data_IF_348068036048
#
_entry.id   IF_348068036048
#
_cell.length_a   1.000
_cell.length_b   1.000
_cell.length_c   1.000
_cell.angle_alpha   90.00
_cell.angle_beta   90.00
_cell.angle_gamma   90.00
#
_symmetry.space_group_name_H-M   'P 1'
#
loop_
_entity.id
_entity.type
_entity.pdbx_description
1 polymer ?
#
# COMPACT_ATOMS: atom_id res chain seq x y z
N UNK A 1 -3.42 25.62 -15.47
CA UNK A 1 -3.02 24.05 -16.12
C UNK A 1 -4.03 22.52 -15.56
N UNK A 2 -4.97 22.35 -15.90
CA UNK A 2 -5.79 21.27 -14.95
C UNK A 2 -4.67 19.98 -14.65
N UNK A 3 -4.17 19.16 -13.40
CA UNK A 3 -3.12 18.55 -13.62
C UNK A 3 -4.36 17.47 -14.09
N UNK A 4 -3.48 16.18 -15.18
CA UNK A 4 -4.40 14.81 -15.18
C UNK A 4 -4.69 14.16 -14.09
N UNK A 5 -5.85 13.82 -14.07
CA UNK A 5 -5.73 12.75 -12.74
C UNK A 5 -5.16 11.81 -13.25
N UNK A 6 -4.30 10.70 -12.25
CA UNK A 6 -3.77 10.09 -12.31
C UNK A 6 -4.63 8.62 -11.74
N UNK A 7 -4.72 7.71 -12.73
CA UNK A 7 -5.86 6.55 -11.91
C UNK A 7 -4.42 5.22 -11.42
N UNK A 8 -4.41 4.74 -10.92
CA UNK A 8 -4.24 3.49 -10.57
C UNK A 8 -4.81 2.29 -10.19
N UNK A 9 -4.39 1.20 -10.47
CA UNK A 9 -5.03 -0.44 -10.65
C UNK A 9 -4.60 -0.87 -9.71
N UNK A 10 -5.75 -1.28 -8.12
CA UNK A 10 -5.17 -2.17 -7.21
C UNK A 10 -4.93 -3.61 -7.25
N UNK A 11 -5.18 -3.90 -8.37
CA UNK A 11 -4.80 -5.30 -9.27
C UNK A 11 -3.59 -5.47 -9.43
N UNK A 12 -3.14 -4.14 -10.78
CA UNK A 12 -1.98 -3.97 -10.96
C UNK A 12 -0.86 -3.80 -10.43
N UNK A 13 -1.49 -3.26 -9.14
CA UNK A 13 -0.38 -3.11 -8.27
C UNK A 13 0.01 -4.42 -7.26
N UNK A 14 -0.79 -5.04 -6.95
CA UNK A 14 -0.69 -6.50 -6.34
C UNK A 14 0.50 -6.99 -7.53
N UNK A 15 0.44 -7.12 -8.87
CA UNK A 15 0.83 -7.76 -9.97
C UNK A 15 2.16 -7.18 -10.02
N UNK A 16 2.57 -5.79 -10.27
CA UNK A 16 3.93 -5.13 -10.71
C UNK A 16 4.58 -4.71 -9.35
N UNK A 17 3.48 -4.68 -8.56
CA UNK A 17 4.07 -3.71 -6.85
C UNK A 17 4.72 -2.26 -7.14
N UNK A 18 4.09 -1.92 -8.89
CA UNK A 18 3.74 -0.18 -8.88
C UNK A 18 2.53 0.33 -8.97
N UNK A 19 2.57 1.55 -7.74
CA UNK A 19 0.64 1.88 -8.10
C UNK A 19 0.77 3.17 -8.68
N UNK A 20 0.56 2.82 -10.04
CA UNK A 20 0.33 3.48 -11.31
C UNK A 20 1.79 4.15 -11.56
N UNK A 21 2.02 5.50 -11.60
CA UNK A 21 3.70 5.67 -11.87
C UNK A 21 4.39 6.13 -10.55
N UNK A 22 3.98 5.82 -9.32
CA UNK A 22 4.49 5.36 -7.99
C UNK A 22 5.21 4.25 -8.00
N UNK A 23 6.97 4.04 -7.75
CA UNK A 23 7.23 2.99 -7.32
C UNK A 23 8.64 3.34 -6.32
N UNK A 24 9.09 2.59 -5.80
CA UNK A 24 9.84 2.26 -4.71
C UNK A 24 11.08 3.15 -5.45
N UNK A 25 11.87 4.23 -4.53
CA UNK A 25 12.82 4.06 -5.10
C UNK A 25 13.06 6.29 -5.82
N UNK A 26 11.45 5.92 -5.99
CA UNK A 26 11.31 7.97 -6.61
C UNK A 26 11.91 8.58 -5.18
N UNK A 27 12.83 10.14 -5.76
CA UNK A 27 13.03 10.66 -4.70
C UNK A 27 11.36 12.10 -4.58
N UNK A 28 11.84 12.71 -3.64
CA UNK A 28 11.02 12.83 -3.13
C UNK A 28 10.12 13.94 -4.17
N UNK A 29 11.23 14.63 -4.77
CA UNK A 29 10.84 15.84 -5.99
C UNK A 29 9.76 15.09 -7.10
N UNK A 30 10.25 13.45 -7.41
CA UNK A 30 9.64 12.89 -8.18
C UNK A 30 8.27 12.48 -8.13
N UNK A 31 7.92 12.32 -6.58
CA UNK A 31 6.97 12.37 -6.02
C UNK A 31 5.84 13.60 -6.19
N UNK A 32 6.46 14.33 -5.59
CA UNK A 32 6.10 15.47 -5.51
C UNK A 32 5.19 16.25 -7.19
N UNK A 33 6.65 15.90 -7.77
CA UNK A 33 5.80 16.33 -9.24
C UNK A 33 4.97 15.79 -9.88
N UNK A 34 4.68 13.91 -9.20
CA UNK A 34 3.42 13.20 -9.65
C UNK A 34 2.26 13.51 -8.89
N UNK A 35 2.05 14.17 -7.81
CA UNK A 35 1.32 13.83 -6.52
C UNK A 35 0.51 15.05 -6.41
N UNK A 36 2.11 15.94 -6.42
CA UNK A 36 2.32 17.43 -5.45
C UNK A 36 1.86 17.56 -3.95
N UNK A 37 1.63 18.49 -3.53
CA UNK A 37 1.87 18.68 -1.86
C UNK A 37 0.93 17.40 -1.23
N UNK A 38 1.26 16.70 -0.37
CA UNK A 38 0.48 15.95 0.31
C UNK A 38 -0.21 16.92 1.41
N UNK A 39 -1.52 16.29 1.61
CA UNK A 39 -2.67 16.25 2.35
C UNK A 39 -2.18 16.66 3.72
N UNK A 40 -1.29 15.45 4.92
CA UNK A 40 -0.43 15.56 5.61
C UNK A 40 0.69 14.60 5.74
N UNK A 41 1.27 14.90 6.61
CA UNK A 41 2.75 14.72 6.95
C UNK A 41 2.66 13.94 8.28
N UNK A 42 3.87 13.35 8.53
CA UNK A 42 3.86 12.96 10.29
C UNK A 42 4.78 14.71 10.59
N UNK A 43 3.94 14.57 12.37
CA UNK A 43 3.88 15.60 12.63
C UNK A 43 5.08 16.26 13.46
N UNK A 44 5.49 17.60 13.44
CA UNK A 44 6.79 17.93 14.42
C UNK A 44 7.84 18.55 13.52
N UNK A 45 7.31 17.39 11.95
CA UNK A 45 8.58 18.13 10.98
C UNK A 45 7.78 18.99 9.82
N UNK A 46 8.85 20.27 9.01
CA UNK A 46 8.88 20.29 7.84
C UNK A 46 8.23 19.31 6.84
N UNK A 47 7.16 19.41 5.73
CA UNK A 47 7.06 18.67 4.47
C UNK A 47 8.24 18.18 4.22
N UNK A 48 9.27 19.06 3.85
CA UNK A 48 10.51 18.61 3.09
C UNK A 48 11.51 17.56 3.81
N UNK A 49 10.98 17.29 5.31
CA UNK A 49 12.06 17.04 5.97
C UNK A 49 11.25 15.30 6.98
N UNK A 50 9.66 15.41 6.60
CA UNK A 50 8.98 14.97 7.17
C UNK A 50 8.80 12.96 6.38
N UNK A 51 9.33 12.05 7.31
CA UNK A 51 9.69 10.68 6.72
C UNK A 51 8.55 10.19 6.10
N UNK A 52 7.26 10.69 6.66
CA UNK A 52 5.91 10.50 6.02
C UNK A 52 5.20 11.17 5.25
N UNK A 53 4.55 10.73 3.99
CA UNK A 53 3.37 11.72 3.12
C UNK A 53 2.29 11.35 3.24
N UNK A 54 0.89 11.57 3.60
CA UNK A 54 0.04 10.99 3.39
C UNK A 54 -1.28 11.84 2.22
N UNK A 55 -1.86 10.68 1.53
CA UNK A 55 -3.00 11.45 0.26
C UNK A 55 -3.90 10.67 0.61
N UNK A 56 -4.68 10.75 1.43
CA UNK A 56 -6.11 10.05 1.73
C UNK A 56 -5.16 8.54 2.61
N UNK A 57 -5.95 7.61 1.77
CA UNK A 57 -5.13 6.47 3.18
C UNK A 57 -3.94 6.06 2.22
N UNK A 58 -3.52 6.34 1.34
CA UNK A 58 -2.17 6.64 0.77
C UNK A 58 -1.35 7.09 2.01
N UNK A 59 -0.62 6.20 2.09
CA UNK A 59 0.94 6.93 3.12
C UNK A 59 2.09 6.03 2.26
N UNK A 60 3.12 7.14 2.18
CA UNK A 60 4.50 7.45 1.46
C UNK A 60 5.56 7.50 2.64
N UNK A 61 6.32 6.97 2.33
CA UNK A 61 7.56 6.56 3.66
C UNK A 61 8.87 6.68 3.10
N UNK A 62 9.80 7.64 3.34
CA UNK A 62 10.90 7.87 2.62
C UNK A 62 12.12 7.45 3.71
N UNK A 63 13.01 7.23 3.18
CA UNK A 63 14.41 6.57 3.60
C UNK A 63 15.25 7.84 3.45
N UNK A 64 15.93 8.99 3.52
CA UNK A 64 16.51 10.20 3.09
C UNK A 64 15.37 10.69 2.07
N UNK A 65 15.63 10.99 0.97
CA UNK A 65 15.13 11.23 -0.18
C UNK A 65 14.72 10.32 -1.28
N UNK A 66 14.56 9.10 -0.73
CA UNK A 66 14.18 7.90 -2.47
C UNK A 66 12.47 7.29 -1.30
N UNK A 67 11.63 6.86 -1.53
CA UNK A 67 10.25 6.24 -1.70
C UNK A 67 11.00 5.08 -1.40
N UNK A 68 10.85 4.66 0.11
CA UNK A 68 10.97 3.84 0.81
C UNK A 68 9.89 2.18 0.54
N UNK A 69 8.62 3.11 1.27
CA UNK A 69 7.76 2.35 1.30
C UNK A 69 6.45 3.08 1.00
N UNK A 70 5.19 2.63 0.12
CA UNK A 70 3.95 2.79 -0.19
C UNK A 70 3.18 1.70 0.82
N UNK A 71 2.37 2.38 1.56
CA UNK A 71 1.33 1.74 2.42
C UNK A 71 0.00 2.54 2.67
N UNK A 72 -1.00 1.49 3.47
CA UNK A 72 -2.23 1.42 3.52
C UNK A 72 -2.85 1.09 4.81
N UNK A 73 -3.27 1.04 5.99
CA UNK A 73 -3.27 0.83 6.89
C UNK A 73 -4.84 1.04 7.72
N UNK A 74 -5.24 2.44 7.21
CA UNK A 74 -6.66 3.19 7.53
C UNK A 74 -7.34 3.05 6.42
N UNK A 75 -8.35 2.63 6.65
CA UNK A 75 -9.27 2.56 5.10
C UNK A 75 -10.51 1.65 5.35
N UNK A 76 -11.44 2.02 4.52
CA UNK A 76 -12.60 0.61 4.43
C UNK A 76 -12.95 0.33 3.11
N UNK A 77 -13.04 1.31 1.48
CA UNK A 77 -12.14 1.11 0.67
C UNK A 77 -11.13 2.22 0.18
N UNK A 78 -9.81 1.80 0.15
CA UNK A 78 -8.60 2.60 -0.31
C UNK A 78 -8.67 3.38 -1.29
N UNK A 79 -8.66 4.78 -0.40
CA UNK A 79 -8.19 6.12 -1.80
C UNK A 79 -7.15 6.65 -1.28
N UNK A 80 -6.49 7.31 -2.55
CA UNK A 80 -5.60 8.01 -2.74
C UNK A 80 -6.24 9.28 -3.12
N UNK A 81 -5.20 10.75 -2.06
CA UNK A 81 -5.81 11.87 -2.31
C UNK A 81 -6.26 12.44 -3.84
N UNK A 82 -7.00 13.68 -3.95
CA UNK A 82 -7.39 14.51 -4.95
C UNK A 82 -6.61 14.09 -6.46
N UNK A 83 -4.95 14.14 -6.51
CA UNK A 83 -4.55 13.68 -8.15
C UNK A 83 -4.15 12.33 -8.50
N UNK A 84 -4.39 11.19 -7.36
CA UNK A 84 -4.25 9.83 -7.64
C UNK A 84 -5.58 9.42 -7.12
N UNK A 85 -6.53 8.84 -8.03
CA UNK A 85 -7.25 8.23 -8.41
C UNK A 85 -7.15 6.42 -7.67
N UNK A 86 -7.71 6.03 -7.01
CA UNK A 86 -7.58 4.37 -7.02
C UNK A 86 -8.36 3.51 -7.81
N UNK A 87 -8.39 2.77 -8.56
CA UNK A 87 -9.53 1.77 -9.28
C UNK A 87 -9.34 0.83 -7.80
N UNK A 88 -10.28 0.54 -7.21
CA UNK A 88 -10.42 -0.42 -6.26
C UNK A 88 -10.45 -1.88 -6.97
N UNK A 89 -10.15 -2.87 -6.61
CA UNK A 89 -10.12 -4.38 -7.40
C UNK A 89 -11.42 -5.21 -5.69
N UNK A 90 -10.73 -6.16 -5.53
CA UNK A 90 -11.22 -7.14 -4.15
C UNK A 90 -11.14 -5.68 -2.99
N UNK A 91 -9.62 -5.78 -2.51
CA UNK A 91 -9.53 -4.20 -1.52
C UNK A 91 -10.25 -3.85 -0.60
N UNK A 92 -10.78 -4.14 0.38
CA UNK A 92 -11.26 -3.25 0.80
C UNK A 92 -10.90 -3.82 2.83
N UNK A 93 -11.29 -3.04 3.80
CA UNK A 93 -10.73 -3.50 4.59
C UNK A 93 -11.99 -4.95 5.43
N UNK A 94 -11.23 -5.74 6.22
CA UNK A 94 -12.30 -6.79 6.60
C UNK A 94 -12.04 -7.84 5.07
N UNK A 95 -11.58 -7.84 4.26
CA UNK A 95 -11.59 -8.54 3.19
C UNK A 95 -11.45 -10.24 3.73
N UNK A 96 -11.86 -11.01 3.85
CA UNK A 96 -11.05 -12.25 4.09
C UNK A 96 -9.98 -12.98 3.71
N UNK A 97 -9.22 -13.74 3.70
CA UNK A 97 -8.10 -14.45 3.78
C UNK A 97 -8.57 -14.94 2.49
N UNK A 98 -9.55 -16.24 2.46
CA UNK A 98 -9.74 -16.94 1.42
C UNK A 98 -10.29 -16.01 0.43
N UNK A 99 -10.57 -15.17 0.61
CA UNK A 99 -11.48 -13.68 -0.49
C UNK A 99 -10.30 -13.28 -1.35
N UNK A 100 -9.07 -12.88 -0.63
CA UNK A 100 -7.81 -12.26 -0.74
C UNK A 100 -7.46 -13.33 -1.88
N UNK A 101 -7.12 -14.51 -1.24
CA UNK A 101 -6.44 -15.98 -1.99
C UNK A 101 -6.96 -15.98 -3.54
N UNK A 102 -8.35 -15.84 -3.56
CA UNK A 102 -8.92 -16.57 -4.49
C UNK A 102 -9.09 -15.31 -5.55
N UNK A 103 -8.86 -14.06 -5.40
CA UNK A 103 -8.87 -12.86 -6.21
C UNK A 103 -7.57 -12.93 -6.76
N UNK A 104 -6.20 -13.08 -6.17
CA UNK A 104 -4.98 -13.41 -6.47
C UNK A 104 -4.83 -14.37 -7.58
N UNK A 105 -5.22 -15.86 -7.03
CA UNK A 105 -5.12 -16.98 -8.31
C UNK A 105 -6.38 -16.88 -9.47
N UNK A 106 -7.01 -15.97 -8.98
CA UNK A 106 -8.26 -15.53 -10.84
C UNK A 106 -7.51 -14.81 -11.02
N UNK A 107 -6.58 -13.99 -10.84
CA UNK A 107 -5.94 -12.99 -11.53
C UNK A 107 -4.57 -13.42 -12.02
N UNK A 108 -4.03 -14.84 -11.84
CA UNK A 108 -2.83 -15.55 -12.57
C UNK A 108 -1.77 -14.59 -11.12
N UNK A 109 -1.90 -13.87 -10.08
CA UNK A 109 -0.36 -13.41 -9.12
C UNK A 109 -0.18 -14.57 -8.33
N UNK A 110 1.14 -14.98 -8.79
CA UNK A 110 2.02 -15.94 -7.48
C UNK A 110 2.35 -15.18 -6.38
N UNK A 111 1.79 -15.62 -5.07
CA UNK A 111 2.01 -15.61 -3.93
C UNK A 111 2.29 -16.66 -2.99
N UNK A 112 2.69 -16.15 -1.85
CA UNK A 112 2.91 -17.14 -0.82
C UNK A 112 2.06 -16.56 0.33
N UNK A 113 1.55 -17.45 1.21
CA UNK A 113 0.68 -17.21 2.68
C UNK A 113 1.65 -17.92 3.83
N UNK A 114 1.75 -16.68 5.20
CA UNK A 114 2.61 -17.32 5.65
C UNK A 114 2.48 -16.44 7.07
N UNK A 115 1.71 -17.14 8.75
CA UNK A 115 1.97 -16.56 9.80
C UNK A 115 2.65 -15.30 9.77
N UNK A 116 2.20 -13.90 10.51
CA UNK A 116 2.90 -13.58 10.47
C UNK A 116 3.78 -13.29 11.67
N UNK A 117 5.12 -13.08 11.53
CA UNK A 117 5.76 -13.21 12.60
C UNK A 117 5.97 -12.27 13.75
N UNK A 118 5.34 -10.70 13.79
CA UNK A 118 5.62 -9.70 14.38
C UNK A 118 3.53 -9.56 15.36
N UNK A 119 2.99 -9.81 14.51
CA UNK A 119 1.53 -9.62 14.26
C UNK A 119 0.91 -11.24 14.43
N UNK A 120 0.96 -11.55 15.74
CA UNK A 120 0.29 -13.32 16.14
C UNK A 120 -1.47 -13.24 15.92
N UNK A 121 -2.18 -14.05 15.51
CA UNK A 121 -3.41 -13.94 14.88
C UNK A 121 -3.39 -13.40 13.55
N UNK A 122 -2.26 -12.85 12.69
CA UNK A 122 -2.35 -12.73 11.19
C UNK A 122 -1.44 -13.42 10.38
N UNK A 123 -2.11 -13.39 9.33
CA UNK A 123 -1.42 -14.00 8.20
C UNK A 123 -1.01 -12.97 7.11
N UNK A 124 0.42 -13.29 6.78
CA UNK A 124 0.50 -11.95 6.02
C UNK A 124 0.89 -12.88 4.21
N UNK A 125 0.23 -12.45 3.56
CA UNK A 125 0.21 -12.44 1.75
C UNK A 125 1.07 -11.98 1.34
N UNK A 126 2.15 -12.29 0.56
CA UNK A 126 3.30 -11.48 -0.10
C UNK A 126 3.33 -11.94 -1.81
N UNK A 127 3.06 -10.98 -2.83
CA UNK A 127 3.34 -11.29 -4.28
C UNK A 127 4.51 -11.93 -4.59
N UNK A 128 4.92 -12.32 -5.52
CA UNK A 128 6.30 -12.26 -6.32
C UNK A 128 6.68 -11.02 -6.66
N UNK A 129 5.76 -9.63 -6.63
CA UNK A 129 6.31 -8.52 -7.03
C UNK A 129 6.59 -7.82 -5.65
N UNK A 130 6.50 -8.48 -4.55
CA UNK A 130 7.12 -7.72 -2.82
C UNK A 130 5.75 -6.99 -2.55
N UNK A 131 4.35 -7.05 -3.17
CA UNK A 131 3.67 -6.29 -2.56
C UNK A 131 2.80 -7.77 -1.06
N UNK A 132 2.41 -6.62 0.06
CA UNK A 132 2.30 -7.64 0.99
C UNK A 132 1.24 -7.29 1.55
N UNK A 133 0.25 -8.09 1.58
CA UNK A 133 -1.31 -8.02 2.87
C UNK A 133 -1.18 -8.30 3.94
N UNK A 134 -1.88 -7.72 5.29
CA UNK A 134 -1.79 -8.30 6.32
C UNK A 134 -3.19 -8.98 6.95
N UNK A 135 -3.61 -9.94 7.18
CA UNK A 135 -4.93 -10.50 6.86
C UNK A 135 -5.19 -10.74 8.74
N UNK A 136 -5.95 -10.06 9.50
CA UNK A 136 -6.50 -10.83 10.88
C UNK A 136 -7.10 -12.10 10.96
N UNK A 137 -6.89 -13.09 11.50
CA UNK A 137 -7.38 -14.09 11.12
C UNK A 137 -7.82 -15.23 12.46
N UNK A 138 -7.10 -14.78 13.47
CA UNK A 138 -7.78 -14.59 14.90
C UNK A 138 -8.37 -12.98 15.60
N UNK A 139 -9.00 -13.10 16.79
CA UNK A 139 -9.46 -12.07 17.42
C UNK A 139 -11.15 -11.43 17.14
N UNK A 140 -11.74 -10.83 18.00
CA UNK A 140 -13.00 -10.36 17.47
C UNK A 140 -13.38 -10.09 16.05
N UNK A 141 -14.75 -10.58 15.59
CA UNK A 141 -15.56 -10.64 14.16
C UNK A 141 -14.91 -9.30 13.64
N UNK A 142 -14.86 -8.14 14.29
CA UNK A 142 -15.23 -6.89 13.12
C UNK A 142 -13.41 -6.37 13.18
N UNK A 143 -12.74 -7.08 13.74
CA UNK A 143 -10.83 -7.06 13.71
C UNK A 143 -10.77 -7.87 12.42
N UNK A 144 -11.58 -8.87 12.11
CA UNK A 144 -10.75 -10.17 11.08
C UNK A 144 -10.93 -9.41 9.70
N UNK A 145 -10.19 -9.98 8.78
CA UNK A 145 -9.75 -9.69 7.38
C UNK A 145 -7.97 -8.79 7.07
N UNK A 146 -8.51 -8.42 6.29
CA UNK A 146 -7.96 -7.57 5.52
C UNK A 146 -7.21 -6.07 6.41
N UNK A 147 -6.24 -5.62 6.97
CA UNK A 147 -6.16 -4.41 7.82
C UNK A 147 -5.02 -3.59 7.08
N UNK A 148 -3.94 -4.28 6.69
CA UNK A 148 -2.81 -3.49 6.40
C UNK A 148 -2.87 -4.20 4.31
N UNK A 149 -2.30 -3.23 3.53
CA UNK A 149 -1.28 -4.06 2.18
C UNK A 149 0.04 -2.78 2.01
N UNK A 150 0.50 -3.05 1.24
CA UNK A 150 1.68 -1.98 0.83
C UNK A 150 2.96 -3.06 0.13
N UNK A 151 3.88 -1.77 -0.25
CA UNK A 151 4.97 -2.06 -0.68
C UNK A 151 6.39 -1.97 0.16
N UNK A 152 6.91 -2.14 0.76
CA UNK A 152 8.04 -1.37 1.27
C UNK A 152 9.48 -2.13 0.13
N UNK A 153 10.41 -1.40 -0.05
CA UNK A 153 11.82 -1.60 -0.18
C UNK A 153 12.53 -3.23 -0.02
N UNK A 154 12.34 -3.99 -0.47
CA UNK A 154 12.56 -5.52 0.09
C UNK A 154 13.63 -5.72 1.15
N UNK A 155 13.68 -5.76 2.38
CA UNK A 155 15.08 -6.13 3.11
C UNK A 155 15.23 -7.81 2.58
N UNK A 156 16.07 -7.73 1.63
CA UNK A 156 17.00 -9.21 1.53
C UNK A 156 17.52 -9.20 2.67
N UNK A 157 17.06 -9.94 3.31
CA UNK A 157 17.71 -10.95 4.37
C UNK A 157 19.06 -10.40 5.17
N UNK A 158 18.88 -10.38 6.44
CA UNK A 158 20.00 -10.71 7.48
C UNK A 158 19.41 -12.23 7.90
#
# INVERSE_FOLDING_TARGET
MPRAHLIADLEEFARSGQLGPLAIGLSRNQVFALLGAPADWLKEKPVNESAIWKYGDLELYFEGDHLHMIHFDSFEVPVAGGVLQLSPWVLCRGLPLEDLEKALRRATIPFTSTPDRWNPGCMRVVTSAGVSFLIQIEGQAHDLGLCQFGRGAGSHAK
#
